data_IF_935310698249
#
_entry.id   IF_935310698249
#
_cell.length_a   1.000
_cell.length_b   1.000
_cell.length_c   1.000
_cell.angle_alpha   90.00
_cell.angle_beta   90.00
_cell.angle_gamma   90.00
#
_symmetry.space_group_name_H-M   'P 1'
#
loop_
_entity.id
_entity.type
_entity.pdbx_description
1 polymer ?
#
# COMPACT_ATOMS: atom_id res chain seq x y z
N UNK A 1 89.40 -21.59 8.91
CA UNK A 1 88.30 -20.94 8.41
C UNK A 1 87.03 -21.64 8.55
N UNK A 2 86.04 -20.80 8.98
CA UNK A 2 84.53 -21.52 9.64
C UNK A 2 83.84 -20.61 8.65
N UNK A 3 82.98 -21.14 7.62
CA UNK A 3 81.95 -20.42 6.77
C UNK A 3 80.68 -20.18 7.39
N UNK A 4 80.38 -19.53 8.00
CA UNK A 4 78.86 -19.86 8.90
C UNK A 4 77.80 -19.45 7.60
N UNK A 5 76.87 -20.65 7.62
CA UNK A 5 75.71 -20.55 6.79
C UNK A 5 74.18 -20.18 7.82
N UNK A 6 74.11 -19.10 7.33
CA UNK A 6 72.69 -18.25 7.44
C UNK A 6 71.52 -18.72 6.61
N UNK A 7 71.22 -19.31 7.62
CA UNK A 7 69.51 -19.74 6.76
C UNK A 7 68.75 -19.00 7.21
N UNK A 8 68.08 -18.12 5.66
CA UNK A 8 66.81 -17.52 6.17
C UNK A 8 65.73 -18.17 5.89
N UNK A 9 64.81 -18.00 7.12
CA UNK A 9 63.42 -18.65 7.51
C UNK A 9 62.31 -17.71 6.81
N UNK A 10 61.75 -17.98 5.61
CA UNK A 10 60.55 -16.98 4.98
C UNK A 10 59.62 -17.82 5.45
N UNK A 11 59.24 -17.14 6.60
CA UNK A 11 57.85 -16.86 7.13
C UNK A 11 57.14 -16.64 6.37
N UNK A 12 55.67 -17.11 5.31
CA UNK A 12 54.60 -17.11 4.05
C UNK A 12 53.57 -16.96 5.19
N UNK A 13 53.10 -15.90 5.80
CA UNK A 13 51.87 -15.02 6.14
C UNK A 13 51.09 -15.97 5.21
N UNK A 14 50.25 -16.91 5.32
CA UNK A 14 48.82 -16.79 4.57
C UNK A 14 47.83 -16.57 5.40
N UNK A 15 47.51 -14.81 4.57
CA UNK A 15 46.50 -14.40 4.88
C UNK A 15 44.90 -15.25 4.00
N UNK A 16 44.42 -15.87 4.93
CA UNK A 16 42.90 -16.80 4.30
C UNK A 16 41.63 -15.29 4.88
N UNK A 17 41.37 -15.15 4.06
CA UNK A 17 40.34 -13.73 3.67
C UNK A 17 39.06 -14.71 3.75
N UNK A 18 38.57 -14.97 5.25
CA UNK A 18 37.16 -15.76 5.34
C UNK A 18 36.55 -15.04 4.49
N UNK A 19 35.75 -14.77 3.46
CA UNK A 19 34.55 -14.33 2.90
C UNK A 19 33.56 -14.79 4.01
N UNK A 20 33.05 -13.69 4.43
CA UNK A 20 32.04 -13.71 5.41
C UNK A 20 30.20 -13.95 4.51
N UNK A 21 29.26 -14.88 4.76
CA UNK A 21 28.56 -15.22 3.74
C UNK A 21 27.75 -13.75 3.85
N UNK A 22 28.16 -13.70 2.98
CA UNK A 22 26.19 -12.42 2.40
C UNK A 22 24.92 -12.95 2.69
N UNK A 23 24.51 -12.77 3.70
CA UNK A 23 23.57 -13.40 4.36
C UNK A 23 22.16 -12.36 3.62
N UNK A 24 22.00 -13.34 2.39
CA UNK A 24 20.94 -12.29 1.41
C UNK A 24 19.50 -12.67 2.50
N UNK A 25 18.66 -11.34 2.99
CA UNK A 25 17.38 -11.34 3.73
C UNK A 25 16.49 -11.63 2.40
N UNK A 26 16.23 -12.79 2.60
CA UNK A 26 14.69 -12.72 1.64
C UNK A 26 13.53 -11.92 2.46
N UNK A 27 13.03 -11.11 1.07
CA UNK A 27 12.44 -9.92 1.59
C UNK A 27 10.81 -10.47 2.64
N UNK A 28 10.67 -10.41 3.59
CA UNK A 28 9.56 -10.77 4.56
C UNK A 28 8.20 -10.88 3.63
N UNK A 29 7.57 -11.18 3.48
CA UNK A 29 6.08 -11.87 2.66
C UNK A 29 5.29 -10.58 3.00
N UNK A 30 4.75 -9.48 2.73
CA UNK A 30 3.84 -8.09 2.96
C UNK A 30 2.40 -8.99 3.37
N UNK A 31 2.10 -8.34 4.45
CA UNK A 31 1.21 -8.81 5.13
C UNK A 31 0.12 -7.69 5.57
N UNK A 32 -1.47 -8.01 5.35
CA UNK A 32 -2.48 -6.60 5.74
C UNK A 32 -2.97 -6.74 7.45
N UNK A 33 -3.11 -6.27 7.86
CA UNK A 33 -4.29 -6.25 8.98
C UNK A 33 -5.69 -6.01 8.50
N UNK A 34 -6.34 -6.86 8.83
CA UNK A 34 -7.71 -6.34 8.14
C UNK A 34 -8.41 -5.59 9.55
N UNK A 35 -9.75 -5.02 8.75
CA UNK A 35 -10.72 -4.22 9.85
C UNK A 35 -11.42 -3.53 9.36
N UNK A 36 -12.75 -3.05 10.02
CA UNK A 36 -13.99 -2.62 9.72
C UNK A 36 -13.89 -1.28 9.05
N UNK A 37 -14.76 -1.09 7.99
CA UNK A 37 -14.69 0.50 7.50
C UNK A 37 -16.29 0.76 7.30
N UNK A 38 -16.86 1.88 7.54
CA UNK A 38 -18.87 2.63 6.87
C UNK A 38 -17.93 3.58 5.95
N UNK A 39 -19.11 3.63 5.22
CA UNK A 39 -18.96 4.73 4.27
C UNK A 39 -20.17 5.11 4.41
N UNK A 40 -20.33 6.68 5.02
CA UNK A 40 -21.75 7.30 5.79
C UNK A 40 -22.30 7.99 5.04
N UNK A 41 -23.38 8.06 4.30
CA UNK A 41 -23.89 8.53 2.96
C UNK A 41 -24.27 10.41 3.75
N UNK A 42 -24.41 11.06 2.82
CA UNK A 42 -25.64 12.53 3.13
C UNK A 42 -26.91 12.78 3.34
N UNK A 43 -27.07 10.79 3.02
CA UNK A 43 -28.77 10.40 2.93
C UNK A 43 -29.24 9.65 4.30
N UNK A 44 -27.92 9.82 5.31
CA UNK A 44 -28.48 8.77 6.01
C UNK A 44 -28.13 7.36 5.70
N UNK A 45 -27.38 6.68 4.58
CA UNK A 45 -27.63 5.63 4.20
C UNK A 45 -25.83 5.11 5.38
N UNK A 46 -25.56 3.99 5.55
CA UNK A 46 -23.90 3.76 5.30
C UNK A 46 -23.78 2.13 5.38
N UNK A 47 -22.93 2.04 4.43
CA UNK A 47 -22.30 0.77 3.97
C UNK A 47 -21.42 0.57 4.65
N UNK A 48 -21.02 -0.35 5.48
CA UNK A 48 -19.95 -1.60 5.96
C UNK A 48 -19.17 -2.37 4.89
N UNK A 49 -17.91 -2.27 5.31
CA UNK A 49 -17.06 -3.29 4.37
C UNK A 49 -15.91 -3.81 5.41
N UNK A 50 -15.12 -4.80 4.56
CA UNK A 50 -13.79 -5.60 5.42
C UNK A 50 -12.94 -4.89 4.50
N UNK A 51 -11.80 -3.95 4.91
CA UNK A 51 -11.15 -3.70 4.72
C UNK A 51 -9.39 -4.17 4.96
N UNK A 52 -8.20 -4.40 4.31
CA UNK A 52 -7.08 -4.60 4.26
C UNK A 52 -6.41 -3.22 4.28
N UNK A 53 -5.53 -3.47 5.66
CA UNK A 53 -4.50 -1.97 5.61
C UNK A 53 -3.73 -1.70 5.09
N UNK A 54 -3.44 -0.84 4.27
CA UNK A 54 -2.14 -0.28 3.43
C UNK A 54 -1.61 0.56 4.18
N UNK A 55 -0.73 0.92 5.13
CA UNK A 55 0.02 1.70 6.17
C UNK A 55 1.70 2.00 6.28
N UNK A 56 1.49 1.13 5.96
CA UNK A 56 3.38 1.21 5.34
C UNK A 56 4.00 1.70 4.00
N UNK A 57 4.89 2.14 3.47
CA UNK A 57 5.23 2.04 1.90
C UNK A 57 5.41 0.73 0.89
N UNK A 58 6.17 -0.27 1.91
CA UNK A 58 5.68 -1.71 1.21
C UNK A 58 4.44 -1.51 1.43
N UNK A 59 3.08 -1.71 2.07
CA UNK A 59 1.99 -2.11 1.48
C UNK A 59 1.39 -0.93 0.67
N UNK A 60 1.52 0.12 0.77
CA UNK A 60 0.74 0.56 -0.46
C UNK A 60 1.32 0.85 -1.73
N UNK A 61 2.56 -0.14 -1.56
CA UNK A 61 3.45 -0.39 -3.22
C UNK A 61 2.73 -1.42 -3.63
N UNK A 62 2.39 -2.77 -2.71
CA UNK A 62 1.78 -4.04 -3.29
C UNK A 62 0.39 -3.61 -3.31
N UNK A 63 -0.42 -3.14 -2.06
CA UNK A 63 -2.17 -2.74 -2.88
C UNK A 63 -2.26 -4.31 -3.30
N UNK A 64 -3.63 -4.40 -4.19
CA UNK A 64 -4.17 -5.50 -4.35
C UNK A 64 -3.69 -5.83 -6.11
N UNK A 65 -2.45 -5.58 -6.16
CA UNK A 65 -1.71 -6.16 -7.05
C UNK A 65 -1.78 -7.85 -6.96
N UNK A 66 -1.75 -8.43 -8.31
CA UNK A 66 -1.91 -10.27 -8.11
C UNK A 66 -3.47 -10.54 -7.55
N UNK A 67 -4.67 -9.97 -7.52
CA UNK A 67 -5.18 -11.05 -6.73
C UNK A 67 -5.96 -11.04 -7.91
N UNK A 68 -6.76 -12.12 -8.29
CA UNK A 68 -7.96 -12.71 -8.92
C UNK A 68 -9.11 -12.29 -8.96
N UNK A 69 -9.83 -12.16 -7.61
CA UNK A 69 -11.37 -11.61 -7.18
C UNK A 69 -10.72 -10.28 -5.59
N UNK A 70 -11.86 -9.33 -5.53
CA UNK A 70 -11.81 -8.83 -4.65
C UNK A 70 -13.86 -8.91 -4.56
N UNK A 71 -14.25 -9.45 -3.58
CA UNK A 71 -15.71 -9.32 -2.76
C UNK A 71 -16.40 -8.28 -2.55
N UNK A 72 -17.40 -7.65 -3.20
CA UNK A 72 -18.44 -6.91 -2.82
C UNK A 72 -17.98 -6.04 -1.73
N UNK A 73 -18.31 -6.66 -0.77
CA UNK A 73 -18.12 -5.92 0.62
C UNK A 73 -16.20 -5.74 0.92
N UNK A 74 -15.76 -6.19 0.38
CA UNK A 74 -14.30 -5.62 0.99
C UNK A 74 -13.38 -5.18 0.09
N UNK A 75 -12.47 -4.56 0.46
CA UNK A 75 -11.54 -3.38 0.10
C UNK A 75 -10.05 -3.16 0.79
N UNK A 76 -9.21 -2.69 -0.03
CA UNK A 76 -8.09 -1.70 0.86
C UNK A 76 -8.12 -0.27 1.26
N UNK A 77 -8.18 -0.11 2.38
CA UNK A 77 -7.63 1.32 2.64
C UNK A 77 -6.08 1.78 2.75
N UNK A 78 -5.89 2.65 1.79
CA UNK A 78 -4.65 3.25 1.75
C UNK A 78 -4.37 4.85 2.99
N UNK A 79 -3.51 4.88 3.87
CA UNK A 79 -3.45 6.03 4.23
C UNK A 79 -1.88 6.42 4.18
N UNK A 80 -2.05 7.86 4.55
CA UNK A 80 -0.66 8.45 4.31
C UNK A 80 -0.96 9.20 6.18
N UNK A 81 0.68 9.77 6.88
CA UNK A 81 0.75 10.29 7.58
C UNK A 81 0.26 11.94 7.41
N UNK A 82 0.31 12.48 6.23
CA UNK A 82 0.24 13.51 5.35
C UNK A 82 -0.83 13.55 4.68
N UNK A 83 -1.57 14.88 4.31
CA UNK A 83 -2.55 15.10 3.39
C UNK A 83 -1.54 15.98 2.09
N UNK A 84 -1.89 15.13 1.00
CA UNK A 84 -1.18 15.71 -0.23
C UNK A 84 -1.70 15.27 -1.53
N UNK A 85 -1.60 15.84 -2.96
CA UNK A 85 -1.99 14.98 -4.19
C UNK A 85 -1.74 13.42 -4.39
N UNK A 86 -2.45 12.76 -4.20
CA UNK A 86 -2.47 11.09 -4.48
C UNK A 86 -2.27 11.16 -5.75
N UNK A 87 -1.55 9.93 -6.48
CA UNK A 87 -1.79 9.18 -7.56
C UNK A 87 -1.42 7.47 -7.41
N UNK A 88 -3.03 6.97 -8.37
CA UNK A 88 -2.87 5.68 -8.10
C UNK A 88 -2.74 5.33 -9.41
N UNK A 89 -2.48 3.97 -9.53
CA UNK A 89 -2.39 3.20 -11.11
C UNK A 89 -2.92 2.05 -10.77
N UNK A 90 -3.24 1.21 -11.75
CA UNK A 90 -3.74 -0.46 -11.84
C UNK A 90 -2.60 -1.35 -12.39
N UNK A 91 -1.53 -1.09 -12.12
CA UNK A 91 0.03 -1.60 -12.50
C UNK A 91 -0.18 -3.25 -11.84
N UNK A 92 0.03 -4.43 -12.08
CA UNK A 92 -0.11 -5.67 -11.85
C UNK A 92 -1.69 -5.85 -11.10
N UNK A 93 -2.31 -4.79 -11.24
CA UNK A 93 -3.96 -5.23 -10.54
C UNK A 93 -5.31 -5.45 -12.04
N UNK A 94 -5.54 -7.22 -11.61
CA UNK A 94 -6.33 -7.86 -12.28
C UNK A 94 -7.56 -7.36 -11.99
N UNK A 95 -8.13 -6.86 -11.06
CA UNK A 95 -9.43 -6.92 -11.18
C UNK A 95 -10.21 -5.12 -11.27
N UNK A 96 -10.71 -4.94 -11.48
CA UNK A 96 -11.39 -3.50 -11.94
C UNK A 96 -11.90 -3.02 -10.59
N UNK A 97 -11.44 -1.59 -10.41
CA UNK A 97 -11.50 -1.29 -9.14
C UNK A 97 -11.87 0.02 -8.95
N UNK A 98 -12.96 0.97 -8.11
CA UNK A 98 -13.06 1.62 -7.46
C UNK A 98 -12.48 2.36 -6.49
N UNK A 99 -11.66 3.90 -7.17
CA UNK A 99 -10.87 4.40 -5.90
C UNK A 99 -11.36 5.55 -5.38
N UNK A 100 -11.43 5.98 -4.11
CA UNK A 100 -12.52 6.81 -3.53
C UNK A 100 -11.34 7.16 -2.54
N UNK A 101 -10.99 8.72 -3.29
CA UNK A 101 -9.96 9.07 -2.05
C UNK A 101 -10.75 10.72 -1.67
N UNK A 102 -10.00 10.54 -0.22
CA UNK A 102 -10.66 11.57 0.46
C UNK A 102 -9.77 12.46 1.81
N UNK A 103 -10.37 13.13 2.14
CA UNK A 103 -9.08 14.10 2.68
C UNK A 103 -9.05 14.05 4.25
N UNK A 104 -8.64 14.83 5.33
CA UNK A 104 -8.02 14.71 6.28
C UNK A 104 -9.13 14.24 7.42
N UNK A 105 -10.37 14.98 7.28
CA UNK A 105 -11.60 14.42 7.98
C UNK A 105 -12.35 13.39 7.56
N UNK A 106 -12.14 12.78 6.61
CA UNK A 106 -12.62 11.22 5.71
C UNK A 106 -13.55 11.86 4.83
N UNK A 107 -13.26 12.98 4.73
CA UNK A 107 -14.80 13.39 3.49
C UNK A 107 -14.60 13.03 1.98
N UNK A 108 -15.14 12.40 1.10
CA UNK A 108 -14.70 11.67 -0.18
C UNK A 108 -14.81 13.22 -0.97
N UNK A 109 -13.21 13.25 -1.86
CA UNK A 109 -13.18 14.12 -2.43
C UNK A 109 -13.30 14.03 -4.23
N UNK A 110 -13.32 12.45 -4.11
CA UNK A 110 -13.34 12.30 -5.97
C UNK A 110 -13.06 11.04 -5.46
N UNK A 111 -14.04 10.06 -7.03
CA UNK A 111 -14.08 8.77 -7.17
C UNK A 111 -13.61 8.88 -8.51
N UNK A 112 -12.58 7.80 -8.59
CA UNK A 112 -12.58 6.95 -10.23
C UNK A 112 -13.03 5.30 -9.98
N UNK A 113 -14.14 5.49 -10.46
CA UNK A 113 -15.26 4.67 -11.02
C UNK A 113 -14.27 3.65 -12.04
N UNK A 114 -14.27 2.27 -11.59
CA UNK A 114 -14.09 1.39 -12.61
C UNK A 114 -12.71 1.03 -13.24
N UNK A 115 -11.74 1.63 -12.43
CA UNK A 115 -10.13 2.04 -12.79
C UNK A 115 -10.11 1.00 -14.00
N UNK A 116 -9.48 0.83 -14.78
CA UNK A 116 -9.06 -0.19 -15.82
C UNK A 116 -7.96 -1.05 -15.34
N UNK A 117 -7.85 -2.06 -15.68
CA UNK A 117 -6.86 -3.60 -14.70
C UNK A 117 -5.65 -3.17 -16.34
N UNK A 118 -4.86 -3.06 -15.51
CA UNK A 118 -3.57 -3.46 -15.43
C UNK A 118 -2.97 -2.01 -16.61
N UNK A 119 -3.42 -0.96 -16.39
CA UNK A 119 -3.03 0.19 -16.64
C UNK A 119 -1.69 0.84 -15.63
N UNK A 120 -0.77 1.75 -16.57
CA UNK A 120 -0.53 3.01 -15.96
C UNK A 120 -0.16 3.98 -15.64
N UNK A 121 -1.48 4.36 -16.69
CA UNK A 121 -2.13 5.49 -16.46
C UNK A 121 -2.08 6.10 -15.10
N UNK A 122 -1.90 6.89 -14.79
CA UNK A 122 -1.81 7.66 -13.40
C UNK A 122 -3.17 7.91 -13.27
N UNK A 123 -4.14 7.66 -12.11
CA UNK A 123 -5.05 8.27 -11.60
C UNK A 123 -4.87 9.27 -10.53
N UNK A 124 -5.48 10.42 -10.57
CA UNK A 124 -5.00 11.57 -9.66
C UNK A 124 -6.18 11.61 -8.68
N UNK A 125 -6.04 12.45 -7.47
CA UNK A 125 -7.33 12.23 -6.52
C UNK A 125 -7.76 14.02 -6.67
N UNK A 126 -6.99 14.82 -7.90
CA UNK A 126 -7.42 16.30 -7.98
C UNK A 126 -7.45 17.34 -6.76
N UNK A 127 -7.20 16.77 -5.70
CA UNK A 127 -6.77 17.56 -4.51
C UNK A 127 -5.99 16.95 -3.48
N UNK A 128 -5.66 17.56 -2.60
CA UNK A 128 -5.06 17.21 -1.15
C UNK A 128 -5.87 15.85 -0.80
N UNK A 129 -5.22 15.11 -0.45
CA UNK A 129 -5.94 13.70 0.29
C UNK A 129 -5.13 12.63 1.49
N UNK A 130 -5.91 12.51 2.24
CA UNK A 130 -5.11 11.67 3.30
C UNK A 130 -5.04 10.13 3.11
N UNK A 131 -6.13 9.81 2.52
CA UNK A 131 -6.31 8.03 1.78
C UNK A 131 -7.12 7.92 0.51
N UNK A 132 -7.13 6.68 0.20
CA UNK A 132 -7.78 6.51 -0.51
C UNK A 132 -8.52 4.51 -0.10
N UNK A 133 -9.59 4.79 -0.67
CA UNK A 133 -10.07 3.28 -0.49
C UNK A 133 -10.79 2.49 -1.80
N UNK A 134 -9.88 1.45 -1.77
CA UNK A 134 -10.31 0.60 -3.34
C UNK A 134 -11.21 0.14 -2.76
N UNK A 135 -12.43 -0.45 -3.70
CA UNK A 135 -13.20 -1.57 -3.64
C UNK A 135 -13.32 -2.13 -5.28
N UNK A 136 -14.27 -3.05 -5.18
CA UNK A 136 -14.37 -3.95 -6.17
C UNK A 136 -15.19 -2.99 -7.06
N UNK A 137 -14.84 -2.77 -8.38
CA UNK A 137 -15.09 -1.85 -9.82
C UNK A 137 -16.85 -1.73 -10.08
N UNK A 138 -17.46 -1.02 -10.00
CA UNK A 138 -18.68 -0.63 -9.91
C UNK A 138 -19.44 -0.38 -8.29
N UNK A 139 -18.57 -0.58 -7.11
CA UNK A 139 -19.44 -0.50 -6.13
C UNK A 139 -20.01 0.52 -5.82
N UNK A 140 -19.13 1.53 -5.61
CA UNK A 140 -19.94 2.94 -5.45
C UNK A 140 -20.74 3.63 -6.21
N UNK A 141 -20.99 3.00 -7.57
CA UNK A 141 -22.18 3.35 -7.93
C UNK A 141 -23.60 2.28 -8.05
N UNK A 142 -23.04 1.37 -7.73
CA UNK A 142 -24.56 0.36 -7.55
C UNK A 142 -24.76 0.83 -5.79
N UNK A 143 -24.25 1.77 -5.22
CA UNK A 143 -24.72 1.70 -3.39
C UNK A 143 -24.72 2.82 -3.61
N UNK A 144 -24.54 4.23 -4.27
CA UNK A 144 -24.96 5.44 -4.43
C UNK A 144 -23.77 6.08 -3.66
N UNK A 145 -22.84 5.85 -3.34
CA UNK A 145 -21.72 6.76 -3.13
C UNK A 145 -20.94 7.76 -3.91
N UNK A 146 -21.14 8.85 -3.02
CA UNK A 146 -20.68 9.99 -4.23
C UNK A 146 -19.84 11.15 -3.35
N UNK A 147 -19.07 12.25 -3.96
CA UNK A 147 -18.28 13.11 -3.47
C UNK A 147 -18.96 13.91 -2.08
N UNK A 148 -18.75 13.85 -0.96
CA UNK A 148 -19.26 14.80 -0.14
C UNK A 148 -19.41 13.41 0.72
N UNK A 149 -19.71 12.39 0.58
CA UNK A 149 -19.82 11.18 1.70
C UNK A 149 -18.65 11.29 2.70
N UNK A 150 -19.11 10.16 3.79
CA UNK A 150 -17.90 10.07 4.87
C UNK A 150 -17.05 8.67 4.95
N UNK A 151 -16.16 8.67 4.65
CA UNK A 151 -15.30 7.00 5.27
C UNK A 151 -14.82 7.69 6.29
N UNK A 152 -15.23 6.43 7.47
CA UNK A 152 -15.02 6.67 8.95
C UNK A 152 -14.99 5.20 9.23
N UNK A 153 -13.34 5.76 10.05
CA UNK A 153 -12.74 4.36 10.50
C UNK A 153 -11.69 5.08 11.62
N UNK A 154 -11.48 4.07 12.43
CA UNK A 154 -10.75 4.52 13.71
C UNK A 154 -9.51 5.21 13.34
N UNK A 155 -8.90 5.14 12.48
CA UNK A 155 -7.74 5.30 12.19
C UNK A 155 -7.57 6.98 11.38
N UNK A 156 -8.81 7.28 11.51
CA UNK A 156 -9.72 9.25 11.00
C UNK A 156 -10.29 9.52 12.40
N UNK A 157 -10.59 10.79 11.74
CA UNK A 157 -10.53 11.55 13.42
C UNK A 157 -12.78 11.16 13.19
N UNK A 158 -13.25 11.28 14.41
CA UNK A 158 -14.63 11.02 14.70
C UNK A 158 -15.46 11.89 13.35
N UNK A 159 -16.05 11.36 12.63
CA UNK A 159 -17.24 12.30 12.24
C UNK A 159 -17.76 13.00 13.17
N UNK A 160 -17.69 14.66 12.66
CA UNK A 160 -18.34 15.81 13.10
C UNK A 160 -19.68 15.91 12.65
N UNK A 161 -20.18 15.63 13.34
CA UNK A 161 -21.85 15.36 13.12
C UNK A 161 -22.17 17.02 13.64
#
# INVERSE_FOLDING_TARGET
>A
MMRRFFLFLCFLCFFITEALPVITEVPSPVTFEVSRLIISGADGRDHSFTVELALSAPQRARGLMFRDRLARDAGMLFLWEDEAPRRMWMKNTMVPLDMIFFDKEGRIIHIEHTATPYTEQTISSGGAAQGVLELAGGTSRLLGIVAGDWVVHPLLPPLAR
#
